data_IF_044118052144
#
_entry.id   IF_044118052144
#
_cell.length_a   1.000
_cell.length_b   1.000
_cell.length_c   1.000
_cell.angle_alpha   90.00
_cell.angle_beta   90.00
_cell.angle_gamma   90.00
#
_symmetry.space_group_name_H-M   'P 1'
#
loop_
_entity.id
_entity.type
_entity.pdbx_description
1 polymer ?
#
# COMPACT_ATOMS: atom_id res chain seq x y z
N UNK A 1 -10.43 1.06 1.13
CA UNK A 1 -9.63 0.24 0.64
C UNK A 1 -9.98 -1.03 -0.24
N UNK A 2 -9.04 -1.77 -0.14
CA UNK A 2 -9.97 -2.68 -1.48
C UNK A 2 -9.79 -4.33 -1.03
N UNK A 3 -9.63 -4.98 0.60
CA UNK A 3 -9.48 -5.87 1.18
C UNK A 3 -7.99 -6.81 0.72
N UNK A 4 -7.34 -6.24 -0.05
CA UNK A 4 -6.24 -6.73 -0.04
C UNK A 4 -4.96 -7.10 0.62
N UNK A 5 -4.48 -7.92 1.14
CA UNK A 5 -3.81 -8.22 2.26
C UNK A 5 -2.36 -8.79 1.67
N UNK A 6 -1.21 -8.05 1.84
CA UNK A 6 -0.02 -9.54 1.56
C UNK A 6 1.24 -8.97 2.45
N UNK A 7 2.54 -9.89 3.37
CA UNK A 7 3.40 -9.30 3.78
C UNK A 7 4.47 -8.46 2.93
N UNK A 8 5.08 -7.48 3.62
CA UNK A 8 6.06 -7.39 2.36
C UNK A 8 7.32 -8.53 2.67
N UNK A 9 7.97 -8.16 1.30
CA UNK A 9 9.12 -9.37 0.88
C UNK A 9 10.36 -9.04 1.85
N UNK A 10 11.25 -10.00 1.13
CA UNK A 10 12.51 -9.95 2.37
C UNK A 10 13.48 -8.76 2.02
N UNK A 11 13.74 -7.93 0.32
CA UNK A 11 14.15 -7.53 0.02
C UNK A 11 13.95 -5.75 0.55
N UNK A 12 12.69 -5.51 1.15
CA UNK A 12 11.77 -4.45 1.49
C UNK A 12 12.64 -3.78 2.52
N UNK A 13 13.36 -5.09 3.68
CA UNK A 13 14.25 -4.70 4.76
C UNK A 13 15.24 -4.46 4.26
N UNK A 14 16.10 -5.10 3.20
CA UNK A 14 17.74 -5.44 2.94
C UNK A 14 18.20 -3.83 2.63
N UNK A 15 19.15 -3.50 2.89
CA UNK A 15 19.98 -2.19 2.40
C UNK A 15 20.24 -2.69 1.20
N UNK A 16 19.81 -1.94 0.20
CA UNK A 16 19.95 -2.40 -1.46
C UNK A 16 21.32 -1.04 -1.91
N UNK A 17 22.06 -1.46 -1.95
CA UNK A 17 23.63 0.16 -2.46
C UNK A 17 22.78 0.76 -3.77
N UNK A 18 21.93 0.13 -4.75
CA UNK A 18 21.45 1.22 -5.55
C UNK A 18 19.79 2.33 -5.08
N UNK A 19 19.37 1.72 -4.19
CA UNK A 19 18.36 2.37 -3.80
C UNK A 19 18.82 3.37 -2.26
N UNK A 20 19.04 4.77 -2.43
CA UNK A 20 19.45 5.38 -1.32
C UNK A 20 18.31 5.70 -0.05
N UNK A 21 19.15 5.68 0.68
CA UNK A 21 18.32 5.51 2.43
C UNK A 21 17.69 4.05 2.43
N UNK A 22 17.86 3.02 1.73
CA UNK A 22 17.17 2.10 2.22
C UNK A 22 18.03 0.86 3.30
N UNK A 23 17.13 -0.12 3.49
CA UNK A 23 17.55 -0.89 4.63
C UNK A 23 16.56 -0.70 6.39
N UNK A 24 15.45 -1.12 6.56
CA UNK A 24 15.37 -1.09 7.86
C UNK A 24 16.12 -1.80 9.10
N UNK A 25 15.76 -1.33 10.17
CA UNK A 25 17.05 -2.05 11.10
C UNK A 25 16.10 -2.76 11.62
N UNK A 26 15.80 -3.76 11.37
CA UNK A 26 15.12 -5.16 11.34
C UNK A 26 14.67 -5.90 10.12
N UNK A 27 14.81 -7.26 9.76
CA UNK A 27 14.22 -8.04 9.34
C UNK A 27 13.01 -8.44 9.13
N UNK A 28 12.49 -9.37 8.48
CA UNK A 28 11.14 -9.77 8.09
C UNK A 28 10.82 -9.90 9.45
N UNK A 29 11.58 -11.38 9.43
CA UNK A 29 11.08 -12.23 10.91
C UNK A 29 10.82 -11.56 12.24
N UNK A 30 11.02 -9.74 12.14
CA UNK A 30 10.74 -9.13 13.37
C UNK A 30 9.55 -8.98 13.27
N UNK A 31 9.08 -8.93 12.11
CA UNK A 31 7.25 -8.42 11.92
C UNK A 31 6.60 -9.97 11.60
N UNK A 32 6.67 -11.11 11.75
CA UNK A 32 6.27 -12.62 11.58
C UNK A 32 5.61 -12.96 12.58
N UNK A 33 5.32 -12.41 14.11
CA UNK A 33 4.16 -12.87 15.12
C UNK A 33 3.31 -11.55 14.76
N UNK A 34 3.67 -10.37 14.39
CA UNK A 34 2.55 -9.75 14.17
C UNK A 34 1.81 -9.79 13.05
N UNK A 35 2.66 -10.30 11.84
CA UNK A 35 1.55 -10.16 10.62
C UNK A 35 0.83 -11.97 11.36
N UNK A 36 1.16 -12.51 11.92
CA UNK A 36 0.27 -13.62 12.61
C UNK A 36 -1.33 -13.26 13.16
N UNK A 37 -0.76 -12.55 14.08
CA UNK A 37 -1.78 -11.43 14.98
C UNK A 37 -2.75 -10.86 13.84
N UNK A 38 -2.51 -10.10 12.78
CA UNK A 38 -3.05 -9.26 11.58
C UNK A 38 -3.61 -10.21 10.83
N UNK A 39 -3.44 -11.44 10.51
CA UNK A 39 -3.72 -12.63 10.18
C UNK A 39 -5.07 -12.79 10.59
N UNK A 40 -5.26 -13.17 12.07
CA UNK A 40 -6.39 -13.56 12.75
C UNK A 40 -7.28 -12.55 12.91
N UNK A 41 -6.64 -11.04 13.35
CA UNK A 41 -8.02 -9.98 13.29
C UNK A 41 -8.50 -9.78 11.24
N UNK A 42 -7.95 -9.93 10.09
CA UNK A 42 -8.47 -10.13 9.27
C UNK A 42 -8.99 -11.21 8.31
N UNK A 43 -9.44 -12.21 9.15
CA UNK A 43 -10.00 -13.52 9.38
C UNK A 43 -9.14 -14.88 8.21
N UNK A 44 -8.00 -14.07 7.86
CA UNK A 44 -7.10 -14.65 6.70
C UNK A 44 -6.42 -15.76 7.60
N UNK A 45 -5.51 -16.85 6.34
CA UNK A 45 -5.08 -17.99 7.16
C UNK A 45 -3.61 -17.19 7.60
N UNK A 46 -2.97 -17.90 7.84
CA UNK A 46 -1.41 -17.14 8.28
C UNK A 46 -0.88 -17.27 7.06
N UNK A 47 0.27 -16.11 7.25
CA UNK A 47 0.76 -16.48 5.79
C UNK A 47 2.08 -17.21 6.25
N UNK A 48 2.10 -18.25 4.47
CA UNK A 48 3.23 -19.31 4.60
C UNK A 48 3.83 -18.25 3.17
N UNK A 49 5.25 -18.00 3.29
CA UNK A 49 6.08 -17.90 2.19
C UNK A 49 6.24 -18.65 0.96
N UNK A 50 5.64 -19.63 0.88
CA UNK A 50 5.15 -20.72 -0.58
C UNK A 50 4.21 -19.74 -1.35
N UNK A 51 4.70 -19.53 -2.95
CA UNK A 51 3.89 -18.65 -3.21
C UNK A 51 2.78 -19.81 -4.25
N UNK A 52 2.89 -20.64 -4.06
CA UNK A 52 2.23 -21.67 -3.94
C UNK A 52 1.88 -23.31 -3.23
N UNK A 53 0.72 -22.50 -2.22
CA UNK A 53 0.56 -23.21 -1.37
C UNK A 53 0.29 -24.91 -2.01
N UNK A 54 1.20 -25.86 -1.20
CA UNK A 54 1.15 -27.09 -1.68
C UNK A 54 -0.20 -27.88 -1.73
N UNK A 55 -0.92 -27.01 -1.86
CA UNK A 55 -3.13 -27.57 -1.17
C UNK A 55 -3.44 -27.60 -3.22
N UNK A 56 -3.04 -27.10 -4.28
CA UNK A 56 -3.16 -26.93 -5.46
C UNK A 56 -2.57 -27.34 -6.53
N UNK A 57 -1.63 -28.54 -6.70
CA UNK A 57 -0.77 -28.83 -7.88
C UNK A 57 -1.08 -28.62 -9.47
N UNK A 58 -2.05 -28.26 -9.53
CA UNK A 58 -2.80 -27.48 -11.02
C UNK A 58 -2.68 -26.33 -11.12
N UNK A 59 -2.76 -25.13 -9.59
CA UNK A 59 -1.70 -24.31 -9.80
C UNK A 59 -0.21 -23.51 -9.73
N UNK A 60 0.28 -23.76 -11.10
CA UNK A 60 1.65 -23.76 -11.35
C UNK A 60 1.83 -22.28 -11.41
N UNK A 61 2.77 -21.67 -11.10
CA UNK A 61 4.04 -20.28 -11.29
C UNK A 61 4.18 -20.47 -12.86
N UNK A 62 4.38 -19.29 -13.15
CA UNK A 62 5.00 -18.88 -14.46
C UNK A 62 6.25 -18.68 -14.49
N UNK A 63 7.00 -18.89 -15.04
CA UNK A 63 8.11 -18.76 -15.19
C UNK A 63 8.80 -18.46 -16.43
N UNK A 64 9.52 -16.78 -16.69
CA UNK A 64 10.04 -16.77 -18.07
C UNK A 64 11.61 -16.34 -17.77
N UNK A 65 11.99 -17.83 -18.13
CA UNK A 65 13.62 -18.00 -17.67
C UNK A 65 13.60 -18.31 -15.99
N UNK A 66 15.08 -18.58 -16.16
CA UNK A 66 15.89 -19.07 -14.80
C UNK A 66 15.74 -17.08 -14.05
N UNK A 67 15.77 -17.10 -12.81
CA UNK A 67 15.16 -16.10 -11.53
C UNK A 67 15.14 -14.72 -12.39
N UNK A 68 13.87 -14.75 -13.33
CA UNK A 68 13.53 -13.16 -13.71
C UNK A 68 12.21 -12.77 -12.82
N UNK A 69 11.43 -13.77 -12.18
CA UNK A 69 9.75 -13.34 -12.02
C UNK A 69 9.69 -14.23 -10.73
N UNK A 70 9.07 -13.29 -9.72
CA UNK A 70 8.59 -14.66 -8.92
C UNK A 70 7.04 -14.60 -8.47
N UNK A 71 5.92 -15.09 -8.05
CA UNK A 71 5.48 -15.09 -7.85
C UNK A 71 4.65 -14.75 -6.32
N UNK A 72 3.61 -13.95 -5.89
CA UNK A 72 3.48 -13.19 -4.41
C UNK A 72 2.01 -13.70 -4.32
N UNK A 73 1.59 -14.63 -3.56
CA UNK A 73 -0.25 -14.32 -3.18
C UNK A 73 -0.33 -13.16 -2.19
N UNK A 74 -1.57 -12.22 -2.62
CA UNK A 74 -2.64 -11.66 -1.34
C UNK A 74 -3.27 -12.15 -1.08
N UNK A 75 -3.80 -11.67 -0.15
CA UNK A 75 -4.95 -12.66 0.41
C UNK A 75 -6.31 -11.56 0.57
N UNK A 76 -7.48 -11.86 0.68
CA UNK A 76 -8.38 -11.17 0.33
C UNK A 76 -8.43 -11.01 2.44
N UNK A 77 -9.39 -9.58 2.66
CA UNK A 77 -9.29 -10.14 4.32
C UNK A 77 -11.10 -10.49 4.29
N UNK A 78 -10.99 -11.09 4.73
CA UNK A 78 -12.56 -11.95 5.32
C UNK A 78 -13.07 -11.22 6.70
N UNK A 79 -13.24 -10.10 6.84
CA UNK A 79 -13.99 -9.85 8.38
C UNK A 79 -15.00 -9.33 8.10
N UNK A 80 -15.98 -10.41 7.97
CA UNK A 80 -17.55 -10.62 7.35
C UNK A 80 -18.39 -9.64 6.54
N UNK A 81 -17.68 -9.28 5.29
CA UNK A 81 -18.20 -8.21 4.49
C UNK A 81 -17.74 -7.17 4.74
N UNK A 82 -17.52 -6.71 5.67
CA UNK A 82 -16.98 -5.32 5.95
C UNK A 82 -15.73 -5.03 6.16
N UNK A 83 -15.42 -4.25 5.18
CA UNK A 83 -13.80 -4.06 5.21
C UNK A 83 -13.75 -2.89 6.42
N UNK A 84 -14.26 -1.69 6.42
CA UNK A 84 -14.43 -0.51 7.66
C UNK A 84 -14.22 -0.97 8.87
N UNK A 85 -13.08 -1.25 9.52
CA UNK A 85 -13.06 -1.72 10.65
C UNK A 85 -14.10 -1.06 11.78
N UNK A 86 -14.20 0.52 11.73
CA UNK A 86 -15.43 1.18 12.07
C UNK A 86 -16.61 0.29 11.72
N UNK A 87 -17.31 -0.21 11.44
CA UNK A 87 -18.66 -1.14 10.74
C UNK A 87 -18.00 -2.51 11.54
N UNK A 88 -16.81 -2.69 12.05
CA UNK A 88 -16.60 -4.12 12.29
C UNK A 88 -16.97 -4.26 13.89
N UNK A 89 -15.91 -3.25 14.67
CA UNK A 89 -15.57 -3.49 15.90
C UNK A 89 -16.41 -2.41 16.76
N UNK A 90 -17.26 -1.50 15.79
CA UNK A 90 -18.09 -0.40 16.21
C UNK A 90 -18.77 -1.13 18.24
N UNK A 91 -19.34 -2.01 18.00
CA UNK A 91 -20.75 -2.46 19.23
C UNK A 91 -19.09 -2.94 19.98
N UNK A 92 -18.21 -3.80 19.59
CA UNK A 92 -16.85 -4.24 20.50
C UNK A 92 -16.89 -2.99 21.34
N UNK A 93 -15.97 -1.59 20.36
CA UNK A 93 -15.74 -0.44 21.50
C UNK A 93 -16.95 -0.03 22.32
N UNK A 94 -18.01 0.35 21.54
CA UNK A 94 -19.43 1.07 22.29
C UNK A 94 -19.90 0.27 23.73
N UNK A 95 -19.66 -1.34 23.40
CA UNK A 95 -20.51 -2.04 24.91
C UNK A 95 -18.78 -2.81 25.51
N UNK A 96 -17.66 -1.73 25.30
CA UNK A 96 -16.48 -1.79 26.29
C UNK A 96 -16.41 -1.03 27.38
N UNK A 97 -16.49 -2.08 28.55
CA UNK A 97 -16.22 -1.34 29.83
C UNK A 97 -14.45 -0.97 29.83
N UNK A 98 -13.88 -0.99 28.88
CA UNK A 98 -12.46 -0.52 29.53
C UNK A 98 -11.85 0.51 28.33
N UNK A 99 -12.22 1.25 27.08
CA UNK A 99 -12.39 1.88 25.98
C UNK A 99 -13.51 2.92 26.16
N UNK A 100 -13.15 4.25 25.97
CA UNK A 100 -14.12 5.15 25.49
C UNK A 100 -13.90 5.72 24.28
N UNK A 101 -14.98 5.78 23.44
CA UNK A 101 -14.55 6.09 22.16
C UNK A 101 -15.58 7.50 21.90
N UNK A 102 -14.89 8.77 21.50
CA UNK A 102 -14.90 9.97 20.84
C UNK A 102 -15.02 9.98 20.25
N UNK A 103 -16.61 10.31 19.37
CA UNK A 103 -16.46 10.73 17.78
C UNK A 103 -16.75 12.52 17.76
N UNK A 104 -16.36 12.67 16.64
CA UNK A 104 -15.99 14.30 16.48
C UNK A 104 -15.02 14.90 16.87
N UNK A 105 -14.41 14.59 17.57
CA UNK A 105 -13.09 14.94 18.58
C UNK A 105 -11.95 15.12 18.16
N UNK A 106 -11.89 16.26 17.17
CA UNK A 106 -10.42 16.25 16.31
C UNK A 106 -8.99 17.02 17.31
N UNK A 107 -8.35 16.17 17.19
CA UNK A 107 -6.96 16.75 17.78
C UNK A 107 -6.84 17.72 17.41
N UNK A 108 -5.91 19.05 18.30
CA UNK A 108 -5.32 19.96 17.30
C UNK A 108 -3.96 19.84 17.53
N UNK A 109 -3.63 19.78 18.75
CA UNK A 109 -1.57 19.86 19.11
C UNK A 109 -1.47 18.54 20.17
N UNK A 110 -0.21 18.40 20.41
CA UNK A 110 0.31 18.10 21.52
C UNK A 110 0.59 19.10 22.42
N UNK A 111 0.81 19.02 23.61
CA UNK A 111 1.17 20.07 24.84
C UNK A 111 2.32 19.12 25.16
N UNK A 112 3.34 19.72 25.46
CA UNK A 112 4.65 18.97 25.99
C UNK A 112 5.64 20.16 27.32
N UNK A 113 6.00 19.14 28.31
CA UNK A 113 6.58 20.34 29.29
C UNK A 113 7.54 21.59 28.39
N UNK A 114 8.34 22.24 29.08
CA UNK A 114 9.00 23.26 28.80
C UNK A 114 10.06 22.96 27.79
N UNK A 115 10.57 22.03 28.53
CA UNK A 115 11.63 21.11 28.09
C UNK A 115 11.53 19.94 26.57
N UNK A 116 10.71 20.23 26.45
CA UNK A 116 10.12 19.26 25.37
C UNK A 116 10.38 17.46 25.36
N UNK A 117 10.66 17.21 27.08
CA UNK A 117 10.91 15.99 26.95
C UNK A 117 9.70 15.06 26.98
N UNK A 118 8.47 15.19 27.75
CA UNK A 118 7.45 14.58 27.56
C UNK A 118 5.92 15.65 27.36
N UNK A 119 5.11 14.44 26.96
CA UNK A 119 4.06 14.72 26.44
C UNK A 119 2.98 14.87 27.89
N UNK A 120 2.40 16.13 28.02
CA UNK A 120 1.85 16.52 29.04
C UNK A 120 0.29 16.17 28.96
N UNK A 121 -0.57 16.40 27.57
CA UNK A 121 -1.99 16.60 27.14
C UNK A 121 -1.68 16.94 25.91
N UNK A 122 -3.37 16.21 25.32
CA UNK A 122 -3.81 16.45 23.94
C UNK A 122 -4.50 17.58 24.17
N UNK A 123 -4.53 18.55 22.87
CA UNK A 123 -6.00 19.84 22.80
C UNK A 123 -6.52 18.93 22.13
N UNK A 124 -8.03 19.11 22.25
CA UNK A 124 -8.99 18.59 21.46
C UNK A 124 -10.47 18.86 21.34
N UNK A 125 -10.50 19.66 20.23
CA UNK A 125 -12.27 20.02 20.65
C UNK A 125 -13.07 19.36 19.68
N UNK A 126 -14.79 19.13 20.05
CA UNK A 126 -15.64 18.73 18.89
C UNK A 126 -15.55 20.23 17.51
N UNK A 127 -15.83 19.16 16.59
CA UNK A 127 -15.54 19.48 15.20
C UNK A 127 -16.59 20.24 14.57
N UNK A 128 -16.59 21.64 15.49
CA UNK A 128 -17.48 22.80 15.23
C UNK A 128 -16.63 23.89 15.45
N UNK A 129 -16.86 24.95 14.84
CA UNK A 129 -15.99 26.89 15.14
C UNK A 129 -16.67 27.05 16.24
N UNK A 130 -15.39 27.78 17.02
CA UNK A 130 -15.85 28.30 18.03
C UNK A 130 -15.91 27.29 19.42
N UNK A 131 -15.90 26.02 19.61
CA UNK A 131 -15.65 25.46 20.81
C UNK A 131 -14.56 25.23 21.53
N UNK A 132 -15.16 25.54 22.46
CA UNK A 132 -13.45 25.43 23.59
C UNK A 132 -12.67 23.89 23.62
N UNK A 133 -11.77 24.08 23.17
CA UNK A 133 -10.91 23.20 22.69
C UNK A 133 -10.19 22.74 24.85
N UNK A 134 -10.84 21.06 25.24
CA UNK A 134 -10.51 19.99 26.00
C UNK A 134 -8.88 19.65 26.06
N UNK A 135 -8.68 19.90 27.34
CA UNK A 135 -7.79 18.76 27.23
C UNK A 135 -7.44 17.59 28.10
N UNK A 136 -6.97 16.80 26.93
CA UNK A 136 -6.78 15.39 27.31
C UNK A 136 -5.68 14.67 27.94
N UNK A 137 -5.45 14.14 29.34
CA UNK A 137 -4.41 13.65 29.99
C UNK A 137 -4.23 12.40 29.54
N UNK A 138 -3.39 11.32 29.51
CA UNK A 138 -3.29 10.12 29.38
C UNK A 138 -1.70 9.95 29.90
N UNK A 139 -1.52 8.80 30.15
CA UNK A 139 0.13 7.97 30.43
C UNK A 139 0.85 7.28 29.23
N UNK A 140 -0.04 7.47 28.41
CA UNK A 140 1.02 7.02 27.24
C UNK A 140 -0.07 7.58 25.92
N UNK A 141 0.17 8.21 24.17
CA UNK A 141 -0.33 8.43 23.72
C UNK A 141 0.04 7.77 22.57
N UNK A 142 -0.71 7.74 20.98
CA UNK A 142 -0.53 6.89 20.35
C UNK A 142 -0.85 7.25 18.97
N UNK A 143 -0.14 7.73 17.86
CA UNK A 143 -0.66 8.64 16.68
C UNK A 143 -1.36 7.61 15.50
N UNK A 144 -2.35 7.20 15.26
CA UNK A 144 -3.14 6.92 14.10
C UNK A 144 -3.75 7.30 13.00
N UNK A 145 -3.51 8.41 12.60
CA UNK A 145 -4.84 9.50 11.97
C UNK A 145 -4.44 9.35 10.66
N UNK A 146 -3.19 8.17 10.23
CA UNK A 146 -2.54 7.84 8.89
C UNK A 146 -1.45 9.21 8.88
N UNK A 147 -1.00 8.73 7.59
CA UNK A 147 0.20 9.63 6.92
C UNK A 147 0.26 10.75 7.13
N UNK A 148 -0.52 11.50 6.26
CA UNK A 148 -0.64 12.77 6.27
C UNK A 148 -0.97 13.72 7.94
N UNK A 149 -2.26 13.04 8.13
CA UNK A 149 -2.75 13.84 9.70
C UNK A 149 -2.09 13.14 10.94
N UNK A 150 -1.14 12.16 10.97
CA UNK A 150 0.45 12.17 11.96
C UNK A 150 1.24 13.01 11.82
N UNK A 151 1.97 13.41 10.52
CA UNK A 151 2.75 14.66 10.38
C UNK A 151 1.99 15.99 10.51
N UNK A 152 0.84 15.64 10.09
CA UNK A 152 0.20 17.80 10.31
C UNK A 152 0.39 17.80 11.99
N UNK A 153 -0.51 16.94 12.63
CA UNK A 153 -0.36 16.96 14.06
C UNK A 153 0.75 17.24 14.83
N UNK A 154 1.55 16.33 14.34
CA UNK A 154 3.32 16.53 14.75
C UNK A 154 3.82 17.88 14.24
N UNK A 155 3.52 18.68 13.29
CA UNK A 155 3.88 19.96 12.81
C UNK A 155 3.22 21.12 13.47
N UNK A 156 1.84 20.71 13.98
CA UNK A 156 1.06 21.96 14.37
C UNK A 156 1.35 21.75 15.70
N UNK A 157 2.48 21.05 16.54
CA UNK A 157 2.26 20.93 17.61
C UNK A 157 3.97 21.59 17.83
N UNK A 158 3.80 22.72 17.81
CA UNK A 158 5.02 23.42 17.85
C UNK A 158 4.98 25.32 18.61
N UNK A 159 4.36 24.96 19.58
CA UNK A 159 4.20 25.54 21.09
C UNK A 159 5.96 26.14 21.89
N UNK A 160 6.23 24.60 21.51
CA UNK A 160 7.72 24.82 22.09
C UNK A 160 8.49 24.21 21.21
N UNK A 161 8.47 23.17 20.73
CA UNK A 161 9.36 22.49 19.24
C UNK A 161 8.96 23.44 18.55
N UNK A 162 9.74 24.96 17.77
CA UNK A 162 9.10 25.56 16.51
C UNK A 162 9.09 24.94 15.46
N UNK A 163 9.76 23.98 14.77
CA UNK A 163 9.64 22.82 13.83
C UNK A 163 8.95 21.82 13.80
N UNK A 164 8.15 21.90 15.16
CA UNK A 164 7.11 20.62 15.66
C UNK A 164 7.51 19.81 16.00
N UNK A 165 6.66 18.74 16.92
CA UNK A 165 7.14 17.71 18.09
C UNK A 165 7.73 16.61 17.01
N UNK A 166 8.73 16.17 17.74
CA UNK A 166 9.16 15.05 16.88
C UNK A 166 10.08 14.91 15.97
N UNK A 167 10.66 16.62 15.44
CA UNK A 167 10.87 16.86 14.04
C UNK A 167 12.57 17.42 14.55
N UNK A 168 13.35 17.33 15.36
CA UNK A 168 14.71 17.56 15.55
C UNK A 168 15.67 17.86 14.10
N UNK A 169 15.19 16.43 13.61
CA UNK A 169 15.96 15.93 12.27
C UNK A 169 15.51 16.23 10.98
N UNK A 170 14.11 17.18 10.94
CA UNK A 170 13.29 17.49 9.92
C UNK A 170 12.85 16.47 9.25
N UNK A 171 12.34 15.11 9.75
CA UNK A 171 12.34 13.88 9.20
C UNK A 171 10.67 13.99 9.04
N UNK A 172 9.70 14.49 9.76
CA UNK A 172 8.77 14.79 9.91
C UNK A 172 8.08 15.25 8.95
N UNK A 173 7.38 14.86 8.20
CA UNK A 173 6.45 14.60 6.82
C UNK A 173 7.35 14.45 5.56
N UNK A 174 8.75 14.26 5.80
CA UNK A 174 9.53 13.81 4.74
C UNK A 174 9.06 12.38 4.28
N UNK A 175 9.95 12.34 3.30
CA UNK A 175 10.28 11.07 2.26
C UNK A 175 8.84 10.27 2.32
N UNK A 176 8.09 11.25 1.73
CA UNK A 176 6.39 10.85 1.81
C UNK A 176 6.35 9.84 0.85
N UNK A 177 6.32 8.76 0.69
CA UNK A 177 5.64 7.75 -0.35
C UNK A 177 4.30 7.59 -0.59
N UNK A 178 4.35 7.01 -1.75
CA UNK A 178 2.89 6.10 -1.45
C UNK A 178 3.32 5.24 -2.90
N UNK A 179 2.26 4.57 -3.60
CA UNK A 179 2.73 3.75 -4.66
C UNK A 179 2.43 4.36 -5.84
N UNK A 180 3.53 4.53 -6.93
CA UNK A 180 3.08 4.99 -8.31
C UNK A 180 2.34 4.15 -9.32
N UNK A 181 1.06 4.95 -8.86
CA UNK A 181 -0.10 4.20 -9.52
C UNK A 181 -0.43 4.90 -11.09
N UNK A 182 -0.22 4.65 -12.13
CA UNK A 182 -0.21 4.84 -13.39
C UNK A 182 -1.34 4.63 -13.82
N UNK A 183 -2.64 5.37 -13.47
CA UNK A 183 -3.81 5.27 -13.88
C UNK A 183 -4.33 5.04 -15.27
N UNK A 184 -3.52 5.92 -15.85
CA UNK A 184 -3.30 6.80 -17.46
C UNK A 184 -1.86 6.04 -18.18
N UNK A 185 -0.80 5.19 -17.34
CA UNK A 185 0.03 4.39 -18.03
C UNK A 185 -0.57 3.03 -17.91
N UNK A 186 -1.57 2.73 -19.02
CA UNK A 186 -1.66 1.00 -19.21
C UNK A 186 -0.98 0.46 -20.08
N UNK A 187 -0.39 -0.48 -19.29
CA UNK A 187 0.68 -1.14 -19.58
C UNK A 187 0.12 -2.34 -20.50
N UNK A 188 -0.07 -2.66 -21.92
CA UNK A 188 -0.54 -3.84 -21.97
C UNK A 188 0.23 -4.96 -22.48
N UNK A 189 0.60 -5.66 -22.33
CA UNK A 189 1.44 -7.14 -22.79
C UNK A 189 0.29 -7.86 -22.90
N UNK A 190 0.31 -7.82 -24.35
CA UNK A 190 0.11 -9.28 -24.94
C UNK A 190 0.66 -10.47 -24.82
N UNK A 191 0.06 -11.44 -24.46
CA UNK A 191 0.82 -12.73 -23.92
C UNK A 191 0.18 -13.61 -24.73
N UNK A 192 0.95 -14.39 -25.69
CA UNK A 192 0.39 -15.47 -26.35
C UNK A 192 0.33 -16.75 -25.60
N UNK A 193 -0.47 -16.91 -24.70
CA UNK A 193 -1.23 -18.17 -24.01
C UNK A 193 -1.73 -19.15 -24.43
N UNK A 194 -1.07 -20.63 -24.30
CA UNK A 194 -1.92 -21.46 -25.08
C UNK A 194 -2.84 -22.42 -23.94
N UNK A 195 -2.85 -21.76 -22.42
CA UNK A 195 -3.42 -22.47 -21.61
C UNK A 195 -4.34 -21.56 -20.73
N UNK A 196 -5.32 -21.55 -20.85
CA UNK A 196 -6.36 -20.71 -19.52
C UNK A 196 -5.83 -20.79 -17.76
N UNK A 197 -5.22 -21.85 -17.66
CA UNK A 197 -5.02 -22.36 -16.53
C UNK A 197 -3.75 -21.11 -15.83
N UNK A 198 -3.18 -20.19 -16.04
CA UNK A 198 -2.47 -19.70 -15.43
C UNK A 198 -3.75 -18.13 -14.80
N UNK A 199 -4.72 -18.18 -15.48
CA UNK A 199 -5.85 -17.49 -14.27
C UNK A 199 -5.72 -18.11 -13.11
N UNK A 200 -5.82 -19.61 -12.71
CA UNK A 200 -5.68 -20.57 -11.90
C UNK A 200 -5.29 -19.46 -10.64
N UNK A 201 -4.08 -19.23 -10.66
CA UNK A 201 -3.22 -18.40 -9.43
C UNK A 201 -3.33 -17.07 -9.99
N UNK A 202 -3.34 -16.36 -11.05
CA UNK A 202 -2.95 -15.10 -10.81
C UNK A 202 -4.37 -14.30 -11.64
N UNK A 203 -5.68 -14.96 -11.77
CA UNK A 203 -7.03 -14.78 -10.84
C UNK A 203 -7.16 -14.93 -9.68
N UNK A 204 -8.67 -14.33 -9.07
CA UNK A 204 -9.67 -14.22 -7.52
C UNK A 204 -9.62 -15.79 -7.82
N UNK A 205 -9.29 -16.50 -6.96
CA UNK A 205 -9.69 -18.16 -6.85
C UNK A 205 -9.80 -17.89 -5.01
N UNK A 206 -10.38 -19.40 -4.55
CA UNK A 206 -10.61 -19.77 -3.59
C UNK A 206 -9.14 -20.40 -2.80
N UNK A 207 -8.65 -19.49 -1.75
CA UNK A 207 -7.49 -20.29 -1.21
C UNK A 207 -7.75 -20.32 0.89
N UNK A 208 -7.92 -22.10 1.03
CA UNK A 208 -8.25 -22.13 2.45
C UNK A 208 -9.93 -21.44 2.70
N UNK A 209 -9.40 -20.64 3.77
CA UNK A 209 -10.98 -20.03 4.53
C UNK A 209 -11.22 -18.91 3.60
N UNK A 210 -10.18 -17.95 2.87
CA UNK A 210 -10.29 -17.03 2.18
C UNK A 210 -10.13 -17.01 0.50
N UNK A 211 -10.31 -15.72 -0.34
CA UNK A 211 -10.03 -15.81 -1.81
C UNK A 211 -8.50 -15.06 -1.69
N UNK A 212 -7.58 -16.02 -2.59
CA UNK A 212 -6.49 -15.32 -3.30
C UNK A 212 -6.10 -14.63 -4.45
N UNK A 213 -5.15 -13.95 -4.66
CA UNK A 213 -4.91 -13.40 -6.13
C UNK A 213 -3.56 -13.31 -6.38
N UNK A 214 -3.07 -14.35 -7.39
CA UNK A 214 -1.88 -14.06 -7.68
C UNK A 214 -1.41 -13.09 -8.43
N UNK A 215 -0.37 -12.70 -8.07
CA UNK A 215 0.94 -11.02 -8.67
C UNK A 215 2.15 -12.05 -8.93
N UNK A 216 2.76 -11.43 -10.25
CA UNK A 216 4.12 -11.28 -10.34
C UNK A 216 4.83 -10.58 -9.95
N UNK A 217 6.02 -11.08 -9.16
CA UNK A 217 7.09 -9.77 -8.98
C UNK A 217 7.87 -9.91 -9.58
N UNK A 218 8.96 -8.97 -9.86
CA UNK A 218 10.87 -9.00 -9.83
C UNK A 218 11.13 -9.78 -9.16
N UNK A 219 12.48 -11.13 -9.20
CA UNK A 219 13.19 -11.15 -8.49
C UNK A 219 14.10 -10.57 -7.92
N UNK A 220 14.87 -10.86 -6.96
CA UNK A 220 15.76 -10.00 -5.83
C UNK A 220 17.22 -10.17 -6.94
N UNK A 221 17.44 -11.33 -8.00
CA UNK A 221 18.95 -11.08 -8.72
C UNK A 221 18.42 -10.50 -9.88
N UNK A 222 17.38 -10.20 -10.22
CA UNK A 222 17.07 -9.52 -11.59
C UNK A 222 16.71 -7.88 -10.82
N UNK A 223 16.02 -7.84 -9.63
CA UNK A 223 16.74 -6.31 -9.37
C UNK A 223 17.79 -5.90 -8.87
N UNK A 224 19.05 -6.57 -7.98
CA UNK A 224 19.67 -6.08 -7.93
C UNK A 224 21.25 -5.97 -9.65
N UNK A 225 20.55 -6.78 -10.74
CA UNK A 225 21.86 -7.10 -11.48
C UNK A 225 21.13 -5.76 -12.84
N UNK A 226 19.46 -4.93 -12.55
CA UNK A 226 19.27 -3.88 -13.15
C UNK A 226 19.02 -2.51 -12.38
N UNK A 227 19.19 -2.77 -10.92
CA UNK A 227 19.32 -1.90 -10.26
C UNK A 227 17.96 -1.32 -9.84
N UNK A 228 16.69 -2.25 -10.56
CA UNK A 228 15.40 -1.95 -10.27
C UNK A 228 14.93 -1.92 -8.68
N UNK A 229 13.63 -0.86 -8.31
CA UNK A 229 13.06 -1.00 -7.05
C UNK A 229 12.16 -2.40 -7.49
N UNK A 230 11.63 -2.61 -6.26
CA UNK A 230 10.42 -3.75 -5.80
C UNK A 230 9.26 -3.28 -6.45
N UNK A 231 8.45 -4.65 -7.35
CA UNK A 231 7.38 -4.22 -7.82
C UNK A 231 6.53 -5.56 -8.19
N UNK A 232 5.30 -5.31 -8.76
CA UNK A 232 4.32 -6.50 -8.51
C UNK A 232 3.68 -6.13 -9.72
N UNK A 233 3.30 -7.03 -10.56
CA UNK A 233 2.48 -7.28 -12.05
C UNK A 233 0.46 -8.29 -11.51
N UNK A 234 -0.01 -7.20 -11.74
CA UNK A 234 -1.16 -8.42 -12.04
C UNK A 234 -1.01 -8.91 -13.53
N UNK A 235 -1.65 -10.20 -13.61
CA UNK A 235 -2.18 -11.26 -14.82
C UNK A 235 -3.41 -11.22 -14.69
N UNK A 236 -3.96 -9.99 -15.66
CA UNK A 236 -5.83 -10.41 -15.56
C UNK A 236 -6.08 -10.83 -17.37
N UNK A 237 -7.04 -11.99 -17.47
CA UNK A 237 -7.83 -11.91 -18.53
C UNK A 237 -8.35 -10.48 -18.95
N UNK A 238 -8.09 -10.25 -20.20
CA UNK A 238 -8.37 -8.65 -20.75
C UNK A 238 -10.19 -8.49 -20.33
N UNK A 239 -11.00 -9.63 -20.91
CA UNK A 239 -12.59 -8.99 -20.98
C UNK A 239 -13.08 -8.45 -19.37
N UNK A 240 -11.87 -8.70 -18.03
CA UNK A 240 -12.45 -8.16 -16.88
C UNK A 240 -11.73 -7.21 -16.56
N UNK A 241 -10.62 -6.88 -17.45
CA UNK A 241 -9.81 -5.34 -17.01
C UNK A 241 -10.36 -4.16 -17.30
N UNK A 242 -11.39 -4.32 -18.67
CA UNK A 242 -11.87 -2.87 -19.10
C UNK A 242 -12.58 -2.54 -19.56
N UNK A 243 -14.04 -2.42 -20.26
CA UNK A 243 -14.54 -2.19 -21.19
C UNK A 243 -13.25 -1.11 -22.23
N UNK A 244 -13.77 -2.03 -23.54
CA UNK A 244 -13.17 -1.42 -24.64
C UNK A 244 -13.36 0.28 -25.05
N UNK A 245 -12.18 0.96 -24.74
CA UNK A 245 -12.67 2.34 -25.45
C UNK A 245 -11.27 2.14 -26.63
N UNK A 246 -11.22 3.44 -27.61
CA UNK A 246 -10.85 3.50 -28.76
C UNK A 246 -8.91 3.56 -28.97
N UNK A 247 -8.56 3.40 -27.71
CA UNK A 247 -7.21 3.01 -27.86
C UNK A 247 -6.72 1.85 -27.73
N UNK A 248 -7.90 0.59 -26.88
CA UNK A 248 -7.92 -0.22 -26.53
C UNK A 248 -8.35 -1.19 -27.23
N UNK A 249 -9.04 -0.81 -28.06
CA UNK A 249 -9.64 -1.78 -29.90
C UNK A 249 -8.95 -1.72 -30.90
N UNK A 250 -7.83 -0.30 -30.93
CA UNK A 250 -7.00 -0.53 -31.63
C UNK A 250 -5.44 -1.20 -31.19
N UNK A 251 -5.50 -0.61 -30.69
CA UNK A 251 -3.71 -2.53 -29.90
C UNK A 251 -4.59 -3.14 -29.91
N UNK A 252 -5.57 -4.01 -29.75
CA UNK A 252 -6.19 -5.12 -29.97
C UNK A 252 -6.10 -5.35 -31.45
N UNK A 253 -6.68 -4.38 -32.48
CA UNK A 253 -6.81 -4.89 -33.75
C UNK A 253 -5.10 -4.61 -34.57
N UNK A 254 -3.92 -4.02 -34.21
CA UNK A 254 -2.61 -3.78 -34.14
C UNK A 254 -2.26 -5.60 -33.85
N UNK A 255 -2.16 -5.79 -32.56
CA UNK A 255 -2.27 -7.49 -32.18
C UNK A 255 -1.97 -8.34 -33.13
N UNK A 256 -3.63 -8.37 -33.37
CA UNK A 256 -4.15 -9.66 -34.06
C UNK A 256 -3.41 -9.15 -35.81
N UNK A 257 -3.26 -8.11 -36.29
CA UNK A 257 -2.43 -8.27 -37.26
C UNK A 257 -1.10 -8.43 -37.27
N UNK A 258 -0.56 -8.31 -36.38
CA UNK A 258 0.93 -9.04 -36.34
C UNK A 258 0.95 -10.55 -35.89
N UNK A 259 0.57 -11.28 -35.47
CA UNK A 259 -0.55 -12.30 -35.29
C UNK A 259 -0.55 -12.95 -36.45
N UNK A 260 -1.01 -12.12 -37.62
CA UNK A 260 -1.75 -13.02 -38.82
C UNK A 260 -0.57 -12.82 -39.40
N UNK A 261 0.61 -11.94 -39.33
CA UNK A 261 1.57 -11.58 -40.19
C UNK A 261 2.93 -12.53 -39.68
N UNK A 262 3.04 -13.34 -38.44
CA UNK A 262 3.19 -14.14 -38.05
C UNK A 262 3.05 -15.81 -38.56
N UNK A 263 1.97 -16.06 -39.24
CA UNK A 263 1.24 -17.03 -39.79
C UNK A 263 0.91 -17.65 -38.68
N UNK A 264 0.57 -17.07 -37.33
CA UNK A 264 -0.05 -18.00 -36.07
C UNK A 264 -1.65 -17.48 -36.44
N UNK A 265 -1.61 -18.38 -37.41
CA UNK A 265 -3.43 -18.85 -37.36
C UNK A 265 -3.94 -19.69 -36.03
N UNK A 266 -5.20 -18.96 -35.17
CA UNK A 266 -5.54 -19.01 -34.20
C UNK A 266 -6.79 -19.63 -34.44
N UNK A 267 -7.04 -21.29 -33.77
CA UNK A 267 -8.13 -21.89 -33.63
C UNK A 267 -8.85 -21.77 -32.21
N UNK A 268 -8.43 -21.12 -31.50
CA UNK A 268 -9.06 -20.99 -30.05
C UNK A 268 -8.36 -20.02 -28.60
N UNK A 269 -9.01 -19.71 -28.68
CA UNK A 269 -8.45 -18.58 -27.65
C UNK A 269 -6.72 -18.01 -27.04
N UNK A 270 -6.55 -17.71 -27.42
CA UNK A 270 -5.39 -16.34 -27.40
C UNK A 270 -5.63 -15.47 -26.48
N UNK A 271 -5.35 -15.34 -25.11
CA UNK A 271 -5.94 -14.27 -23.79
C UNK A 271 -4.83 -13.34 -24.18
N UNK A 272 -5.20 -12.01 -24.44
CA UNK A 272 -4.67 -10.68 -24.09
C UNK A 272 -4.92 -10.38 -22.95
N UNK A 273 -3.39 -9.92 -22.17
CA UNK A 273 -3.17 -10.02 -20.27
C UNK A 273 -3.46 -8.18 -20.31
N UNK A 274 -4.17 -7.75 -19.52
CA UNK A 274 -4.13 -6.12 -18.74
C UNK A 274 -3.00 -7.05 -17.77
N UNK A 275 -1.79 -5.60 -17.43
CA UNK A 275 -1.08 -5.70 -16.37
C UNK A 275 -0.92 -4.53 -15.62
N UNK A 276 -1.86 -4.27 -14.52
CA UNK A 276 -1.32 -3.24 -13.39
C UNK A 276 -0.52 -3.35 -12.97
N UNK A 277 0.51 -2.90 -13.18
CA UNK A 277 1.97 -2.28 -12.08
C UNK A 277 1.78 -1.83 -11.44
N UNK A 278 2.09 -2.12 -9.91
CA UNK A 278 2.24 -1.16 -8.79
C UNK A 278 3.81 -1.28 -8.73
N UNK A 279 4.50 -0.33 -8.72
CA UNK A 279 6.20 -0.15 -8.49
C UNK A 279 6.21 0.77 -6.64
N UNK A 280 7.43 0.02 -6.45
CA UNK A 280 8.00 0.91 -4.66
C UNK A 280 8.36 2.51 -5.32
N UNK A 281 8.11 3.22 -4.36
CA UNK A 281 8.73 4.48 -4.93
C UNK A 281 10.17 4.68 -4.14
N UNK A 282 11.09 5.11 -5.06
CA UNK A 282 12.53 5.43 -4.39
C UNK A 282 12.05 6.67 -2.99
N UNK A 283 12.95 6.23 -1.80
CA UNK A 283 12.87 7.20 -1.06
C UNK A 283 13.29 8.70 -1.53
N UNK A 284 12.43 9.86 -1.59
CA UNK A 284 12.76 11.14 -1.97
C UNK A 284 12.92 12.18 -0.69
N UNK A 285 14.08 12.52 -0.36
CA UNK A 285 13.94 13.50 1.00
C UNK A 285 13.29 14.91 0.27
N UNK A 286 13.18 15.60 -0.51
CA UNK A 286 11.97 16.23 -0.93
C UNK A 286 10.62 16.40 -1.08
N UNK A 287 10.05 14.65 -0.90
CA UNK A 287 8.57 14.52 -0.95
C UNK A 287 8.31 15.02 0.59
N UNK A 288 7.15 15.80 0.79
CA UNK A 288 7.20 16.27 2.53
C UNK A 288 5.30 16.30 2.02
N UNK A 289 5.14 16.18 3.12
CA UNK A 289 3.90 16.80 3.66
C UNK A 289 4.38 18.12 4.91
N UNK A 290 3.80 19.44 4.50
CA UNK A 290 3.95 20.14 4.99
C UNK A 290 2.70 21.04 5.51
N UNK A 291 2.86 22.15 6.08
CA UNK A 291 1.54 23.03 6.56
C UNK A 291 2.02 24.53 5.81
N UNK A 292 0.97 24.83 5.24
CA UNK A 292 0.56 26.16 4.74
C UNK A 292 0.05 27.38 5.42
N UNK A 293 0.27 28.51 5.42
CA UNK A 293 -0.21 29.33 5.89
C UNK A 293 -2.32 29.54 5.58
N UNK A 294 -2.43 28.52 4.61
CA UNK A 294 -3.65 28.52 4.54
C UNK A 294 -4.54 27.84 5.50
N UNK A 295 -6.11 28.27 6.40
CA UNK A 295 -6.87 27.54 7.57
C UNK A 295 -7.91 26.74 6.73
N UNK A 296 -7.92 25.56 7.05
CA UNK A 296 -9.20 25.01 7.25
C UNK A 296 -9.87 25.42 8.21
N UNK A 297 -11.74 24.53 7.73
CA UNK A 297 -12.41 24.97 8.25
C UNK A 297 -12.56 25.16 10.41
N UNK A 298 -11.58 24.35 10.37
CA UNK A 298 -11.21 24.17 12.08
C UNK A 298 -10.24 25.70 12.29
N UNK A 299 -9.73 26.71 11.38
CA UNK A 299 -8.91 27.31 11.70
C UNK A 299 -7.34 26.69 11.62
N UNK A 300 -7.41 25.31 11.54
CA UNK A 300 -5.99 24.73 11.39
C UNK A 300 -5.00 24.91 10.15
N UNK A 301 -3.65 25.35 10.02
CA UNK A 301 -2.88 24.99 9.04
C UNK A 301 -3.59 24.00 8.09
N UNK A 302 -3.54 24.22 6.95
CA UNK A 302 -3.95 23.43 5.61
C UNK A 302 -2.29 22.95 5.45
N UNK A 303 -2.50 21.23 5.00
CA UNK A 303 -1.26 20.56 4.05
C UNK A 303 -1.31 20.73 2.48
N UNK A 304 -0.06 21.04 2.38
CA UNK A 304 0.36 20.49 1.26
C UNK A 304 1.36 19.35 1.48
N UNK A 305 1.39 18.11 -0.17
CA UNK A 305 1.51 17.39 -0.37
C UNK A 305 2.44 17.38 -1.11
N UNK A 306 3.83 17.55 -1.52
CA UNK A 306 5.04 17.53 -2.84
C UNK A 306 5.10 16.09 -2.71
N UNK A 307 5.12 15.31 -3.77
CA UNK A 307 5.13 13.90 -4.52
C UNK A 307 5.68 13.83 -5.52
N UNK A 308 6.91 13.53 -5.39
CA UNK A 308 8.00 13.17 -6.83
C UNK A 308 7.86 11.65 -6.74
N UNK A 309 7.20 10.77 -8.08
CA UNK A 309 6.99 9.68 -8.16
C UNK A 309 8.08 9.29 -8.91
N UNK A 310 8.97 9.80 -9.82
CA UNK A 310 10.09 9.38 -10.87
C UNK A 310 10.43 10.64 -11.44
N UNK A 311 11.80 10.65 -11.88
CA UNK A 311 12.44 11.85 -12.95
C UNK A 311 12.87 10.85 -14.01
N UNK A 312 12.38 10.87 -14.83
CA UNK A 312 13.30 11.01 -16.29
C UNK A 312 14.35 11.71 -16.36
N UNK A 313 15.20 11.14 -16.37
CA UNK A 313 16.45 10.99 -16.91
C UNK A 313 16.60 10.92 -17.92
N UNK A 314 16.45 12.41 -18.91
CA UNK A 314 16.80 12.10 -20.48
C UNK A 314 18.41 12.34 -20.62
#
# INVERSE_FOLDING_TARGET
>A
WGGMVAPFDDIDFENRPWVPNSGWPFNRNHLMPYYDRASTLLGIPKYTFEPVPNHDPTRKPVTFGEETINTKLFLSADTGNKLRFGDVFFEDFKNSKNIRLFLNATVFNFNVNQQAEFVESLSVARNSLNEKKVTIKAKVYVLSCGAIENARILLLSNSICKEGLCNDNDLVGRYFQGHGYTPDLKTYIHMLISDKKIFDLYGLHKYKNTNAFGFLTLSPKLQQKNKLLNGYFSINHWSLAAKDDNITTSMKSQYINILKKLGINSPAEWYSVNSVMLHEQEPNFHNRVLLTDDRDWLNQRKVKVTSIISELQI
#
